data_IF_209512914548
#
_entry.id   IF_209512914548
#
_cell.length_a   1.000
_cell.length_b   1.000
_cell.length_c   1.000
_cell.angle_alpha   90.00
_cell.angle_beta   90.00
_cell.angle_gamma   90.00
#
_symmetry.space_group_name_H-M   'P 1'
#
loop_
_entity.id
_entity.type
_entity.pdbx_description
1 polymer ?
#
# COMPACT_ATOMS: atom_id res chain seq x y z
N UNK A 1 14.49 -4.75 -2.91
CA UNK A 1 14.62 -3.72 -3.47
C UNK A 1 14.61 -2.51 -1.81
N UNK A 2 13.96 -2.14 -0.98
CA UNK A 2 13.74 -1.89 -0.31
C UNK A 2 15.00 -1.98 0.54
N UNK A 3 15.30 -3.12 1.28
CA UNK A 3 16.65 -3.76 1.28
C UNK A 3 17.66 -2.85 1.08
N UNK A 4 18.07 -3.29 0.11
CA UNK A 4 18.99 -2.94 -0.87
C UNK A 4 19.82 -1.44 -1.17
N UNK A 5 18.09 -0.29 -0.92
CA UNK A 5 18.49 0.68 -0.85
C UNK A 5 18.94 1.39 0.52
N UNK A 6 18.26 0.75 1.72
CA UNK A 6 18.42 1.29 3.20
C UNK A 6 19.95 1.02 3.29
N UNK A 7 20.78 -0.49 2.46
CA UNK A 7 21.99 -0.54 3.09
C UNK A 7 23.06 0.16 1.93
N UNK A 8 22.50 0.38 0.51
CA UNK A 8 23.94 1.02 -0.44
C UNK A 8 23.43 2.47 -0.38
N UNK A 9 22.42 3.20 -0.24
CA UNK A 9 21.53 4.41 -0.06
C UNK A 9 21.83 5.11 1.26
N UNK A 10 22.23 4.79 2.53
CA UNK A 10 21.50 5.23 4.01
C UNK A 10 22.79 4.33 4.74
N UNK A 11 23.68 3.29 4.47
CA UNK A 11 24.22 2.55 5.29
C UNK A 11 23.95 1.84 6.57
N UNK A 12 22.70 1.64 6.44
CA UNK A 12 22.46 0.66 7.47
C UNK A 12 23.08 -0.54 7.12
N UNK A 13 23.46 -1.13 8.72
CA UNK A 13 23.64 -2.76 8.84
C UNK A 13 23.19 -3.54 8.47
N UNK A 14 23.34 -4.77 7.75
CA UNK A 14 22.52 -6.23 7.36
C UNK A 14 21.38 -6.65 8.30
N UNK A 15 21.52 -6.00 9.73
CA UNK A 15 20.93 -6.75 10.76
C UNK A 15 19.48 -5.41 10.57
N UNK A 16 20.27 -3.98 10.78
CA UNK A 16 19.08 -3.57 10.63
C UNK A 16 17.78 -3.16 9.29
N UNK A 17 18.72 -3.61 8.10
CA UNK A 17 17.82 -3.19 6.80
C UNK A 17 17.00 -4.74 6.91
N UNK A 18 17.41 -5.61 7.30
CA UNK A 18 16.44 -7.06 6.91
C UNK A 18 15.48 -6.86 8.69
N UNK A 19 15.72 -5.82 9.67
CA UNK A 19 14.73 -6.01 10.77
C UNK A 19 14.24 -4.25 10.19
N UNK A 20 13.76 -3.83 9.47
CA UNK A 20 12.79 -2.80 8.72
C UNK A 20 12.47 -3.28 7.41
N UNK A 21 12.92 -4.18 6.96
CA UNK A 21 12.50 -4.72 5.36
C UNK A 21 11.08 -5.73 6.26
N UNK A 22 11.12 -6.67 7.18
CA UNK A 22 10.25 -7.07 7.72
C UNK A 22 9.26 -6.73 8.43
N UNK A 23 9.80 -5.67 9.25
CA UNK A 23 8.17 -5.17 9.45
C UNK A 23 7.32 -4.20 9.02
N UNK A 24 7.65 -3.98 7.53
CA UNK A 24 6.73 -3.19 6.80
C UNK A 24 5.87 -3.39 6.38
N UNK A 25 6.22 -5.12 6.00
CA UNK A 25 4.85 -5.81 5.55
C UNK A 25 4.02 -6.01 6.87
N UNK A 26 4.40 -5.95 7.92
CA UNK A 26 3.19 -5.68 9.23
C UNK A 26 2.36 -4.60 9.40
N UNK A 27 3.12 -3.31 8.98
CA UNK A 27 2.03 -2.19 8.98
C UNK A 27 1.07 -2.71 7.73
N UNK A 28 1.51 -2.64 6.38
CA UNK A 28 1.02 -3.28 5.22
C UNK A 28 -0.54 -4.20 5.88
N UNK A 29 0.44 -5.12 6.49
CA UNK A 29 -1.38 -5.92 6.88
C UNK A 29 -2.42 -5.19 8.03
N UNK A 30 -1.96 -3.96 8.66
CA UNK A 30 -2.78 -3.58 9.74
C UNK A 30 -3.58 -2.44 9.09
N UNK A 31 -3.15 -1.82 7.82
CA UNK A 31 -3.76 -0.74 7.43
C UNK A 31 -4.79 -1.00 6.47
N UNK A 32 -5.27 -2.48 6.22
CA UNK A 32 -6.12 -2.82 5.25
C UNK A 32 -7.67 -2.77 6.17
N UNK A 33 -7.47 -2.85 7.70
CA UNK A 33 -8.66 -2.76 8.72
C UNK A 33 -9.05 -1.12 8.74
N UNK A 34 -8.17 -0.17 8.62
CA UNK A 34 -8.58 1.05 8.18
C UNK A 34 -9.25 1.59 6.97
N UNK A 35 -8.76 0.73 5.60
CA UNK A 35 -9.14 0.71 4.81
C UNK A 35 -10.46 0.29 4.52
N UNK A 36 -10.82 -0.74 5.10
CA UNK A 36 -12.07 -1.17 4.79
C UNK A 36 -13.21 -0.38 5.67
N UNK A 37 -12.94 -0.41 7.17
CA UNK A 37 -13.76 0.49 7.84
C UNK A 37 -14.05 2.13 7.01
N UNK A 38 -13.42 2.38 6.08
CA UNK A 38 -13.65 3.47 5.65
C UNK A 38 -14.48 3.14 4.51
N UNK A 39 -14.17 1.99 3.94
CA UNK A 39 -15.26 1.82 2.58
C UNK A 39 -16.17 1.32 2.86
N UNK A 40 -16.86 0.75 4.11
CA UNK A 40 -18.00 0.21 4.44
C UNK A 40 -18.78 1.50 4.94
N UNK A 41 -18.24 2.26 5.91
CA UNK A 41 -19.19 3.29 6.71
C UNK A 41 -19.39 4.64 5.81
N UNK A 42 -18.39 4.88 4.82
CA UNK A 42 -18.12 6.24 4.96
C UNK A 42 -18.29 6.45 2.99
N UNK A 43 -17.49 6.19 2.21
CA UNK A 43 -17.88 6.68 0.56
C UNK A 43 -17.78 5.23 -0.19
N UNK A 44 -17.96 4.15 0.16
CA UNK A 44 -17.87 3.00 -0.83
C UNK A 44 -16.23 2.38 -1.14
N UNK A 45 -16.50 1.58 -1.57
CA UNK A 45 -15.25 1.07 -2.22
C UNK A 45 -14.62 1.41 -3.11
N UNK A 46 -15.09 2.17 -4.12
CA UNK A 46 -14.52 2.50 -5.36
C UNK A 46 -13.40 4.25 -4.98
N UNK A 47 -14.22 4.85 -4.24
CA UNK A 47 -13.83 6.03 -4.06
C UNK A 47 -12.49 5.65 -3.09
N UNK A 48 -12.37 4.57 -1.93
CA UNK A 48 -11.86 4.39 -0.40
C UNK A 48 -10.57 4.04 -1.63
N UNK A 49 -10.55 2.76 -2.92
CA UNK A 49 -9.35 2.53 -3.39
C UNK A 49 -8.72 3.61 -4.20
N UNK A 50 -9.39 4.66 -4.88
CA UNK A 50 -9.00 5.96 -5.52
C UNK A 50 -8.18 6.60 -4.89
N UNK A 51 -8.90 7.14 -3.59
CA UNK A 51 -7.87 7.70 -3.21
C UNK A 51 -6.80 7.16 -2.02
N UNK A 52 -6.64 5.82 -1.56
CA UNK A 52 -5.73 4.99 -1.61
C UNK A 52 -4.83 5.04 -2.57
N UNK A 53 -4.62 4.62 -3.66
CA UNK A 53 -4.02 4.79 -4.86
C UNK A 53 -3.10 6.04 -5.08
N UNK A 54 -4.07 6.98 -4.27
CA UNK A 54 -3.56 8.22 -5.01
C UNK A 54 -2.07 8.34 -3.92
N UNK A 55 -2.35 7.85 -1.77
CA UNK A 55 -1.58 7.94 -1.34
C UNK A 55 -0.19 6.71 -1.56
N UNK A 56 -0.82 5.92 -2.48
CA UNK A 56 0.21 4.99 -2.99
C UNK A 56 1.19 5.54 -3.59
N UNK A 57 0.61 6.12 -4.77
CA UNK A 57 1.46 6.82 -5.80
C UNK A 57 2.35 8.11 -5.02
N UNK A 58 2.04 9.36 -4.54
CA UNK A 58 2.28 10.19 -3.68
C UNK A 58 3.48 9.28 -3.10
N UNK A 59 3.50 8.11 -2.11
CA UNK A 59 4.09 7.55 -1.54
C UNK A 59 5.27 7.13 -2.28
N UNK A 60 5.28 6.47 -3.64
CA UNK A 60 6.14 5.70 -4.41
C UNK A 60 6.88 7.02 -4.87
N UNK A 61 6.51 7.57 -5.33
CA UNK A 61 7.18 9.20 -5.91
C UNK A 61 8.42 10.27 -4.86
N UNK A 62 7.48 10.04 -3.16
CA UNK A 62 8.72 10.52 -2.45
C UNK A 62 9.50 9.46 -1.84
N UNK A 63 9.60 8.18 -2.33
CA UNK A 63 10.23 7.20 -2.23
C UNK A 63 11.41 7.74 -3.16
N UNK A 64 10.89 7.09 -4.46
CA UNK A 64 11.73 7.64 -5.21
C UNK A 64 12.78 9.05 -5.57
N UNK A 65 11.85 9.84 -4.67
CA UNK A 65 13.11 11.15 -4.99
C UNK A 65 13.98 11.04 -3.39
N UNK A 66 13.38 10.68 -2.38
CA UNK A 66 14.34 10.60 -0.88
C UNK A 66 15.47 9.60 -1.49
N UNK A 67 15.82 9.01 -2.41
CA UNK A 67 17.03 8.40 -2.95
C UNK A 67 17.79 8.79 -4.08
N UNK A 68 17.10 10.15 -4.67
CA UNK A 68 17.62 10.71 -5.73
C UNK A 68 18.91 10.89 -5.47
N UNK A 69 19.80 10.84 -6.04
CA UNK A 69 21.71 11.36 -5.80
C UNK A 69 21.39 13.04 -5.51
N UNK A 70 22.18 13.73 -4.78
CA UNK A 70 22.10 14.84 -4.60
C UNK A 70 20.45 15.18 -3.32
N UNK A 71 19.70 14.42 -3.45
CA UNK A 71 18.65 14.91 -2.58
C UNK A 71 18.56 13.69 -1.45
N UNK A 72 19.42 12.98 -0.96
CA UNK A 72 19.17 11.20 -0.34
C UNK A 72 18.73 11.95 0.99
N UNK A 73 17.56 11.84 1.60
CA UNK A 73 16.75 12.00 3.14
C UNK A 73 16.36 10.56 3.55
N UNK A 74 16.73 10.19 4.56
CA UNK A 74 16.57 8.96 5.25
C UNK A 74 15.61 9.42 6.06
N UNK A 75 14.61 10.20 6.25
CA UNK A 75 13.84 10.41 7.14
C UNK A 75 12.67 10.49 6.05
N UNK A 76 12.51 11.10 5.08
CA UNK A 76 11.69 11.07 3.77
C UNK A 76 11.09 10.18 3.07
N UNK A 77 12.51 8.76 3.18
CA UNK A 77 12.50 7.58 2.82
C UNK A 77 11.57 6.84 3.97
N UNK A 78 11.79 6.92 5.24
CA UNK A 78 11.43 6.27 5.92
C UNK A 78 9.41 6.49 6.21
N UNK A 79 9.43 8.05 5.72
CA UNK A 79 7.90 8.39 5.96
C UNK A 79 7.37 7.87 4.45
N UNK A 80 7.88 8.01 3.47
CA UNK A 80 7.55 7.36 2.28
C UNK A 80 6.77 5.87 2.63
N UNK A 81 8.00 4.75 3.28
CA UNK A 81 7.60 3.48 3.14
C UNK A 81 6.90 3.18 4.28
N UNK A 82 6.95 3.27 5.47
CA UNK A 82 6.10 3.09 6.51
C UNK A 82 4.64 3.98 6.87
N UNK A 83 4.78 5.25 6.03
CA UNK A 83 3.77 6.05 5.89
C UNK A 83 2.68 5.72 4.98
N UNK A 84 2.75 6.38 3.40
CA UNK A 84 2.33 6.65 2.72
C UNK A 84 2.24 5.10 1.91
N UNK A 85 3.07 4.54 1.62
CA UNK A 85 3.46 2.92 1.14
C UNK A 85 2.47 2.27 1.81
N UNK A 86 3.12 2.13 3.02
CA UNK A 86 1.80 1.09 3.63
C UNK A 86 0.80 1.35 3.81
N UNK A 87 0.26 2.79 4.05
CA UNK A 87 -1.43 3.40 4.07
C UNK A 87 -1.88 2.80 2.87
N UNK A 88 -1.24 3.24 1.67
CA UNK A 88 -1.91 2.94 0.65
C UNK A 88 -1.95 1.67 -0.02
N UNK A 89 -0.92 1.03 0.37
CA UNK A 89 -1.22 -0.51 0.23
C UNK A 89 -2.44 -1.31 0.77
N UNK A 90 -2.61 -1.22 2.17
CA UNK A 90 -3.30 -1.82 2.95
C UNK A 90 -4.89 -1.57 1.93
N UNK A 91 -5.34 0.05 2.42
CA UNK A 91 -6.42 0.19 1.75
C UNK A 91 -7.03 0.10 0.24
N UNK A 92 -6.06 -0.41 -0.17
CA UNK A 92 -6.41 -0.94 -1.41
C UNK A 92 -6.58 -2.18 -1.57
N UNK A 93 -5.89 -2.93 -0.96
CA UNK A 93 -6.06 -4.22 -0.98
C UNK A 93 -7.44 -4.64 -0.45
N UNK A 94 -7.78 -3.65 1.39
CA UNK A 94 -8.92 -4.58 1.57
C UNK A 94 -10.18 -4.55 0.37
N UNK A 95 -10.16 -3.48 -0.20
CA UNK A 95 -11.19 -2.84 -0.94
C UNK A 95 -11.13 -3.65 -2.52
N UNK A 96 -10.25 -3.92 -3.21
CA UNK A 96 -10.46 -4.49 -4.33
C UNK A 96 -11.12 -5.76 -5.02
N UNK A 97 -10.68 -6.83 -4.07
CA UNK A 97 -10.99 -7.99 -4.07
C UNK A 97 -12.66 -7.79 -4.19
N UNK A 98 -13.15 -6.79 -3.01
CA UNK A 98 -14.52 -6.87 -2.84
C UNK A 98 -15.16 -5.94 -3.32
N UNK A 99 -14.46 -5.23 -4.61
CA UNK A 99 -15.39 -4.20 -5.44
C UNK A 99 -15.31 -5.37 -7.11
N UNK A 100 -14.38 -6.27 -7.01
CA UNK A 100 -14.16 -7.23 -8.11
C UNK A 100 -15.35 -7.79 -8.16
N UNK A 101 -15.96 -8.09 -6.72
CA UNK A 101 -17.16 -9.64 -6.87
C UNK A 101 -18.44 -8.52 -6.71
N UNK A 102 -18.24 -7.18 -6.43
CA UNK A 102 -19.43 -6.86 -6.84
C UNK A 102 -19.92 -6.23 -8.18
N UNK A 103 -19.11 -6.76 -8.99
CA UNK A 103 -19.38 -5.99 -10.96
C UNK A 103 -20.00 -7.54 -11.27
N UNK A 104 -20.31 -8.80 -10.15
CA UNK A 104 -21.21 -9.76 -10.88
C UNK A 104 -22.59 -9.62 -10.51
N UNK A 105 -23.43 -9.50 -11.19
CA UNK A 105 -24.70 -9.79 -11.10
C UNK A 105 -25.71 -10.87 -10.41
N UNK A 106 -25.79 -10.52 -9.49
CA UNK A 106 -26.47 -11.90 -8.67
C UNK A 106 -28.15 -12.61 -10.11
N UNK A 107 -28.77 -11.43 -10.15
CA UNK A 107 -29.61 -11.77 -11.02
C UNK A 107 -29.34 -12.38 -12.52
N UNK A 108 -28.27 -12.62 -13.34
CA UNK A 108 -28.21 -13.10 -14.50
C UNK A 108 -27.60 -14.66 -14.12
N UNK A 109 -27.76 -15.50 -14.49
CA UNK A 109 -27.46 -17.00 -14.62
C UNK A 109 -25.98 -16.86 -14.72
N UNK A 110 -25.66 -16.53 -16.09
CA UNK A 110 -23.86 -16.03 -16.67
C UNK A 110 -23.54 -15.73 -15.43
N UNK A 111 -23.53 -15.01 -14.84
CA UNK A 111 -22.83 -14.71 -13.85
C UNK A 111 -22.65 -15.06 -12.66
N UNK A 112 -23.52 -15.46 -12.29
CA UNK A 112 -23.78 -16.82 -11.02
C UNK A 112 -22.47 -17.89 -10.92
N UNK A 113 -22.56 -18.32 -12.32
CA UNK A 113 -21.53 -19.31 -12.43
C UNK A 113 -20.23 -19.14 -12.64
N UNK A 114 -19.53 -17.94 -13.17
CA UNK A 114 -18.30 -17.32 -12.77
C UNK A 114 -18.14 -16.75 -11.51
N UNK A 115 -18.79 -16.61 -10.68
CA UNK A 115 -18.50 -16.46 -9.08
C UNK A 115 -17.73 -17.69 -8.12
N UNK A 116 -17.55 -18.65 -9.24
CA UNK A 116 -16.86 -19.72 -8.00
C UNK A 116 -15.37 -20.14 -8.77
#
# INVERSE_FOLDING_TARGET
IIKVLFQTRFGYSSFQSSALTNVLPSFVYLTPLLGGYIADEMWGRFKTIAIFGIIYLAGVSLMSFSVFPGHENKNLFMIACFGLLALGSGGIKANVVTLGGDQFDPKNPVHVQQKE
#
